data_IF_015809860457
#
_entry.id   IF_015809860457
#
_cell.length_a   1.000
_cell.length_b   1.000
_cell.length_c   1.000
_cell.angle_alpha   90.00
_cell.angle_beta   90.00
_cell.angle_gamma   90.00
#
_symmetry.space_group_name_H-M   'P 1'
#
loop_
_entity.id
_entity.type
_entity.pdbx_description
1 polymer ?
#
# COMPACT_ATOMS: atom_id res chain seq x y z
N UNK A 1 10.53 4.52 -20.76
CA UNK A 1 9.28 5.13 -20.35
C UNK A 1 9.74 5.47 -18.73
N UNK A 2 9.77 6.65 -18.29
CA UNK A 2 9.85 6.85 -17.31
C UNK A 2 7.92 6.97 -16.46
N UNK A 3 8.30 6.25 -15.06
CA UNK A 3 7.49 5.43 -14.66
C UNK A 3 7.69 7.12 -13.49
N UNK A 4 7.27 8.08 -13.74
CA UNK A 4 6.64 9.36 -12.43
C UNK A 4 6.40 8.75 -11.35
N UNK A 5 6.80 8.36 -10.26
CA UNK A 5 6.48 8.10 -9.03
C UNK A 5 6.15 9.28 -8.55
N UNK A 6 5.30 10.03 -8.26
CA UNK A 6 4.78 11.72 -8.02
C UNK A 6 5.00 11.72 -6.36
N UNK A 7 6.62 11.68 -6.19
CA UNK A 7 7.23 12.20 -4.34
C UNK A 7 6.48 13.37 -4.58
N UNK A 8 5.36 13.77 -3.25
CA UNK A 8 4.88 14.18 -2.74
C UNK A 8 5.08 14.35 -1.11
N UNK A 9 5.55 14.91 -0.39
CA UNK A 9 5.78 14.71 1.41
C UNK A 9 5.71 12.98 1.64
N UNK A 10 6.79 12.24 1.61
CA UNK A 10 6.88 10.70 1.77
C UNK A 10 5.56 9.82 1.19
N UNK A 11 4.39 10.57 0.67
CA UNK A 11 3.22 9.53 0.66
C UNK A 11 3.15 8.98 -1.06
N UNK A 12 3.80 8.12 -0.86
CA UNK A 12 3.55 7.00 -1.95
C UNK A 12 2.15 7.13 -2.84
N UNK A 13 1.93 6.86 -4.07
CA UNK A 13 0.72 6.47 -4.62
C UNK A 13 1.18 5.61 -5.71
N UNK A 14 -0.05 4.28 -5.62
CA UNK A 14 0.15 3.59 -6.50
C UNK A 14 -0.88 2.79 -7.26
N UNK A 15 -1.22 2.77 -8.48
CA UNK A 15 -2.43 2.70 -9.09
C UNK A 15 -2.39 1.32 -9.46
N UNK A 16 -3.25 0.68 -9.12
CA UNK A 16 -3.29 -0.62 -9.08
C UNK A 16 -4.99 -1.39 -9.50
N UNK A 17 -4.55 -2.64 -10.16
CA UNK A 17 -5.42 -3.33 -10.55
C UNK A 17 -6.40 -3.83 -9.83
N UNK A 18 -5.90 -4.66 -8.98
CA UNK A 18 -6.19 -5.05 -7.69
C UNK A 18 -5.29 -5.17 -6.19
N UNK A 19 -5.62 -5.41 -5.66
CA UNK A 19 -5.18 -5.62 -3.68
C UNK A 19 -5.59 -6.46 -2.67
N UNK A 20 -4.97 -7.30 -1.78
CA UNK A 20 -5.19 -8.05 -0.90
C UNK A 20 -4.54 -7.70 0.17
N UNK A 21 -5.48 -7.82 1.49
CA UNK A 21 -4.75 -6.85 2.47
C UNK A 21 -5.00 -8.35 3.45
N UNK A 22 -4.05 -8.23 4.00
CA UNK A 22 -3.94 -10.14 5.35
C UNK A 22 -4.66 -9.57 6.40
N UNK A 23 -4.96 -10.89 6.81
CA UNK A 23 -5.35 -10.32 8.84
C UNK A 23 -5.23 -9.62 9.44
N UNK A 24 -3.81 -8.76 9.25
CA UNK A 24 -2.85 -8.05 10.08
C UNK A 24 -3.26 -6.07 9.82
N UNK A 25 -5.24 -6.01 9.13
CA UNK A 25 -5.21 -4.86 9.02
C UNK A 25 -6.53 -4.67 9.31
N UNK A 26 -6.60 -3.59 9.74
CA UNK A 26 -7.71 -3.20 10.80
C UNK A 26 -8.15 -2.11 9.96
N UNK A 27 -9.79 -2.58 9.45
CA UNK A 27 -10.08 -0.98 8.65
C UNK A 27 -10.27 0.34 10.06
N UNK A 28 -10.10 1.25 9.70
CA UNK A 28 -10.36 2.55 10.35
C UNK A 28 -11.51 3.41 10.27
N UNK A 29 -12.10 4.09 10.73
CA UNK A 29 -13.87 4.70 11.15
C UNK A 29 -14.19 4.98 9.57
N UNK A 30 -13.12 5.53 8.54
CA UNK A 30 -13.50 6.30 6.88
C UNK A 30 -13.34 4.71 6.36
N UNK A 31 -14.09 4.98 5.30
CA UNK A 31 -14.37 3.42 4.23
C UNK A 31 -12.84 3.71 3.98
N UNK A 32 -12.61 2.62 2.81
CA UNK A 32 -10.85 2.23 2.40
C UNK A 32 -10.21 2.98 3.12
N UNK A 33 -9.61 3.44 4.45
CA UNK A 33 -8.76 3.42 5.30
C UNK A 33 -8.37 2.26 6.22
N UNK A 34 -6.99 1.99 6.26
CA UNK A 34 -6.61 0.55 6.48
C UNK A 34 -5.54 0.89 7.36
N UNK A 35 -5.60 0.20 8.91
CA UNK A 35 -4.06 0.46 9.64
C UNK A 35 -3.57 -0.74 10.24
N UNK A 36 -2.53 -0.96 9.72
CA UNK A 36 -1.32 -2.11 10.38
C UNK A 36 -1.35 -2.16 11.75
N UNK A 37 -1.71 -3.71 12.10
CA UNK A 37 -1.93 -4.06 13.76
C UNK A 37 -0.80 -4.91 14.27
N UNK A 38 0.22 -5.47 13.06
CA UNK A 38 1.12 -5.87 14.10
C UNK A 38 2.54 -5.51 12.91
N UNK A 39 3.76 -6.01 13.00
CA UNK A 39 5.41 -5.84 12.35
C UNK A 39 4.62 -6.53 11.00
N UNK A 40 4.97 -6.26 10.46
CA UNK A 40 5.44 -7.20 8.96
C UNK A 40 4.08 -7.11 8.19
N UNK A 41 2.90 -6.63 8.03
CA UNK A 41 1.36 -6.65 7.91
C UNK A 41 1.78 -6.25 6.18
N UNK A 42 1.44 -7.57 5.48
CA UNK A 42 1.50 -7.49 4.09
C UNK A 42 -0.06 -6.92 3.01
N UNK A 43 0.78 -6.17 2.09
CA UNK A 43 -0.33 -6.35 1.19
C UNK A 43 0.39 -6.68 -0.15
N UNK A 44 -0.68 -7.94 -0.77
CA UNK A 44 -0.68 -8.42 -2.26
C UNK A 44 -1.47 -7.14 -3.00
N UNK A 45 -0.55 -6.95 -3.72
CA UNK A 45 -0.61 -5.50 -5.28
C UNK A 45 -0.54 -6.20 -6.11
N UNK A 46 -1.18 -5.87 -7.25
CA UNK A 46 -1.31 -6.00 -8.46
C UNK A 46 -1.23 -4.79 -9.36
N UNK A 47 -0.30 -4.52 -9.99
CA UNK A 47 -0.35 -3.10 -10.05
C UNK A 47 -0.89 -3.16 -11.65
N UNK A 48 -1.58 -1.45 -11.71
CA UNK A 48 -2.29 -1.71 -13.15
C UNK A 48 -2.08 -2.04 -14.55
N UNK A 49 -0.52 -2.21 -14.38
CA UNK A 49 0.01 -1.99 -16.14
C UNK A 49 1.28 -3.40 -16.16
N UNK A 50 0.68 -3.98 -14.81
CA UNK A 50 1.96 -5.18 -14.31
C UNK A 50 1.52 -6.36 -14.26
N UNK A 51 1.45 -7.58 -15.09
CA UNK A 51 0.97 -8.75 -14.93
C UNK A 51 1.05 -9.24 -13.46
N UNK A 52 2.80 -9.38 -12.58
CA UNK A 52 3.17 -9.83 -11.65
C UNK A 52 2.40 -9.13 -10.37
N UNK A 53 2.12 -10.28 -9.10
CA UNK A 53 1.63 -9.51 -7.41
C UNK A 53 2.81 -9.27 -6.93
N UNK A 54 2.52 -7.69 -6.26
CA UNK A 54 3.92 -7.63 -6.12
C UNK A 54 3.78 -7.78 -3.96
N UNK A 55 4.36 -8.36 -3.41
CA UNK A 55 4.18 -8.19 -1.89
C UNK A 55 4.64 -6.79 -1.02
N UNK A 56 3.98 -6.09 -0.39
CA UNK A 56 4.76 -5.04 0.12
C UNK A 56 4.64 -4.85 1.95
N UNK A 57 5.42 -5.35 2.25
CA UNK A 57 5.59 -5.32 3.79
C UNK A 57 5.74 -3.68 4.49
N UNK A 58 4.81 -3.77 5.48
CA UNK A 58 4.84 -2.30 6.10
C UNK A 58 4.79 -2.94 8.03
N UNK A 59 5.36 -1.78 8.37
CA UNK A 59 5.68 -1.54 10.03
C UNK A 59 4.28 -1.28 10.55
N UNK A 60 4.24 -1.98 12.01
CA UNK A 60 2.47 -1.38 13.14
C UNK A 60 2.35 -0.43 12.82
N UNK A 61 1.25 -0.10 12.91
CA UNK A 61 0.84 1.38 13.05
C UNK A 61 0.38 1.81 11.58
N UNK A 62 1.13 1.68 10.53
CA UNK A 62 1.47 2.18 8.93
C UNK A 62 -0.38 2.16 8.90
N UNK A 63 -0.80 3.12 8.23
CA UNK A 63 -1.73 3.48 7.42
C UNK A 63 -1.68 3.22 5.81
N UNK A 64 -3.06 3.00 4.99
CA UNK A 64 -3.08 2.95 3.88
C UNK A 64 -4.20 3.03 3.54
N UNK A 65 -4.15 4.11 2.42
CA UNK A 65 -6.07 4.00 2.06
C UNK A 65 -5.67 3.29 0.15
N UNK A 66 -7.17 2.51 0.38
CA UNK A 66 -7.20 2.06 -1.04
C UNK A 66 -8.44 2.52 -1.63
N UNK A 67 -8.75 3.41 -2.62
CA UNK A 67 -9.91 4.21 -3.00
C UNK A 67 -9.64 4.65 -4.46
N UNK A 68 -10.73 3.85 -5.40
CA UNK A 68 -10.81 4.46 -6.81
C UNK A 68 -9.48 3.74 -7.70
N UNK A 69 -9.27 2.42 -7.64
CA UNK A 69 -8.49 1.75 -8.29
C UNK A 69 -6.73 2.34 -7.45
N UNK A 70 -6.19 3.03 -6.09
CA UNK A 70 -5.48 3.94 -6.08
C UNK A 70 -4.85 3.02 -4.64
N UNK A 71 -4.09 2.94 -4.47
CA UNK A 71 -3.52 2.49 -3.31
C UNK A 71 -2.56 3.64 -2.62
N UNK A 72 -2.63 4.65 -1.35
CA UNK A 72 -1.77 4.74 -0.93
C UNK A 72 -0.84 4.84 0.24
N UNK A 73 0.16 5.32 0.91
CA UNK A 73 0.55 4.54 1.54
C UNK A 73 2.46 5.69 1.88
N UNK A 74 2.69 5.70 3.00
CA UNK A 74 4.18 6.13 3.34
C UNK A 74 5.32 5.38 3.20
N UNK A 75 6.26 5.83 2.31
CA UNK A 75 7.38 5.26 2.18
C UNK A 75 8.16 4.58 2.92
N UNK A 76 8.14 5.45 4.02
CA UNK A 76 9.02 4.65 5.12
C UNK A 76 8.42 3.68 6.43
N UNK A 77 7.01 3.60 5.89
CA UNK A 77 6.32 2.37 6.44
C UNK A 77 6.40 1.37 5.73
N UNK A 78 7.36 1.25 4.50
CA UNK A 78 7.82 0.05 3.51
C UNK A 78 9.10 -0.62 4.75
N UNK A 79 9.28 -1.85 4.85
CA UNK A 79 9.65 -2.63 5.60
C UNK A 79 10.97 -2.46 4.13
N UNK A 80 10.90 -3.43 3.16
CA UNK A 80 11.62 -3.81 1.75
C UNK A 80 11.74 -2.56 1.21
N UNK A 81 12.55 -1.99 1.24
CA UNK A 81 12.85 -1.46 0.12
C UNK A 81 13.94 -2.47 -0.35
N UNK A 82 13.61 -2.59 -2.30
CA UNK A 82 14.60 -3.38 -2.60
C UNK A 82 16.01 -2.13 -3.70
#
# INVERSE_FOLDING_TARGET
MIQKQLYFNNNMRQLIKSCKLGRDWKKNRNFHSYKAVQEDAKILVQPMHDSETRELSFKKNSNVLIQDGLLRFHSKDIKNNF
#
